data_IF_385156522538
#
_entry.id   IF_385156522538
#
_cell.length_a   1.000
_cell.length_b   1.000
_cell.length_c   1.000
_cell.angle_alpha   90.00
_cell.angle_beta   90.00
_cell.angle_gamma   90.00
#
_symmetry.space_group_name_H-M   'P 1'
#
loop_
_entity.id
_entity.type
_entity.pdbx_description
1 polymer ?
#
# COMPACT_ATOMS: atom_id res chain seq x y z
N UNK A 1 -60.37 -3.38 30.84
CA UNK A 1 -59.11 -4.15 30.39
C UNK A 1 -58.82 -3.31 29.17
N UNK A 2 -57.96 -2.19 29.33
CA UNK A 2 -57.24 -1.26 27.70
C UNK A 2 -55.88 -2.17 27.43
N UNK A 3 -56.07 -1.56 25.95
CA UNK A 3 -54.99 -2.65 25.37
C UNK A 3 -53.50 -1.37 25.01
N UNK A 4 -52.55 -2.48 25.97
CA UNK A 4 -51.25 -2.07 26.14
C UNK A 4 -50.54 -2.22 24.46
N UNK A 5 -50.27 -1.18 23.19
CA UNK A 5 -50.24 -1.40 22.47
C UNK A 5 -48.38 -1.02 22.16
N UNK A 6 -47.64 -2.17 22.66
CA UNK A 6 -46.09 -2.34 22.21
C UNK A 6 -45.26 -2.65 20.98
N UNK A 7 -45.07 -0.24 21.24
CA UNK A 7 -44.41 -0.20 19.82
C UNK A 7 -43.12 -0.89 19.76
N UNK A 8 -42.91 -1.86 18.57
CA UNK A 8 -41.64 -1.95 18.29
C UNK A 8 -40.98 -0.90 17.79
N UNK A 9 -40.08 -0.43 17.98
CA UNK A 9 -39.03 0.64 17.66
C UNK A 9 -37.75 -0.77 16.99
N UNK A 10 -38.08 -0.57 15.57
CA UNK A 10 -36.92 -1.11 14.44
C UNK A 10 -36.23 -0.49 14.53
N UNK A 11 -34.73 -0.34 15.04
CA UNK A 11 -33.67 0.37 14.98
C UNK A 11 -33.25 0.02 13.97
N UNK A 12 -33.44 1.24 12.62
CA UNK A 12 -32.66 1.02 11.16
C UNK A 12 -31.15 0.77 11.45
N UNK A 13 -30.29 -0.15 11.56
CA UNK A 13 -29.14 -0.30 11.14
C UNK A 13 -28.57 0.85 9.81
N UNK A 14 -28.36 1.93 9.32
CA UNK A 14 -27.89 2.44 8.74
C UNK A 14 -26.17 2.17 8.30
N UNK A 15 -26.52 1.40 7.53
CA UNK A 15 -25.12 0.99 6.33
C UNK A 15 -24.18 1.98 7.06
N UNK A 16 -22.99 2.10 8.17
CA UNK A 16 -22.29 2.86 7.93
C UNK A 16 -21.64 3.05 6.47
N UNK A 17 -21.70 4.51 5.77
CA UNK A 17 -21.04 4.06 4.57
C UNK A 17 -19.22 4.74 4.89
N UNK A 18 -18.23 3.44 4.76
CA UNK A 18 -17.17 3.12 4.97
C UNK A 18 -16.73 4.47 4.26
N UNK A 19 -16.09 5.59 4.38
CA UNK A 19 -16.07 6.61 3.39
C UNK A 19 -14.28 6.20 3.12
N UNK A 20 -14.08 5.48 1.63
CA UNK A 20 -12.94 5.05 1.64
C UNK A 20 -12.43 6.15 1.27
N UNK A 21 -10.77 6.16 2.64
CA UNK A 21 -10.00 6.94 2.65
C UNK A 21 -9.18 7.19 1.80
N UNK A 22 -9.42 8.85 1.21
CA UNK A 22 -8.56 8.99 0.05
C UNK A 22 -7.06 8.91 0.30
N UNK A 23 -6.78 8.02 -0.38
CA UNK A 23 -5.16 7.56 -0.36
C UNK A 23 -3.80 8.97 -1.04
N UNK A 24 -2.76 9.05 -0.25
CA UNK A 24 -1.76 9.95 -0.31
C UNK A 24 -0.05 8.95 -0.73
N UNK A 25 -0.34 8.50 -2.40
CA UNK A 25 0.64 8.08 -2.69
C UNK A 25 1.82 9.41 -3.15
N UNK A 26 3.13 8.82 -2.48
CA UNK A 26 4.35 9.48 -2.41
C UNK A 26 5.44 8.58 -3.21
N UNK A 27 5.94 9.50 -4.01
CA UNK A 27 7.41 9.12 -4.75
C UNK A 27 8.13 8.67 -4.07
N UNK A 28 8.98 7.45 -4.09
CA UNK A 28 10.18 7.42 -2.70
C UNK A 28 11.36 7.14 -4.14
N UNK A 29 11.60 6.48 -4.73
CA UNK A 29 12.54 6.36 -5.81
C UNK A 29 11.94 5.26 -7.36
N UNK A 30 12.99 5.44 -7.96
CA UNK A 30 12.91 4.42 -9.58
C UNK A 30 14.16 3.81 -9.24
N UNK A 31 13.33 1.66 -9.01
CA UNK A 31 14.26 1.18 -9.11
C UNK A 31 14.75 0.24 -10.74
N UNK A 32 15.66 -0.76 -10.77
CA UNK A 32 16.28 -1.20 -12.03
C UNK A 32 16.30 -0.35 -13.00
N UNK A 33 16.48 1.34 -12.93
CA UNK A 33 16.34 1.51 -14.05
C UNK A 33 17.10 1.59 -15.56
N UNK A 34 16.74 1.87 -16.68
CA UNK A 34 17.05 1.22 -17.82
C UNK A 34 16.55 0.09 -18.65
N UNK A 35 15.61 -1.06 -17.14
CA UNK A 35 15.92 -2.37 -17.39
C UNK A 35 14.45 -2.51 -17.72
N UNK A 36 14.28 -4.23 -18.24
CA UNK A 36 12.76 -4.46 -18.63
C UNK A 36 12.21 -4.24 -17.28
N UNK A 37 12.85 -4.41 -16.29
CA UNK A 37 12.21 -4.29 -14.73
C UNK A 37 11.62 -3.11 -14.39
N UNK A 38 12.47 -2.17 -15.06
CA UNK A 38 12.47 -0.41 -14.48
C UNK A 38 11.17 -0.53 -13.40
N UNK A 39 11.00 0.12 -12.25
CA UNK A 39 9.38 0.29 -11.58
C UNK A 39 9.78 1.47 -11.16
N UNK A 40 8.38 2.48 -10.57
CA UNK A 40 8.12 3.12 -9.76
C UNK A 40 7.87 2.67 -8.13
N UNK A 41 8.37 2.89 -7.06
CA UNK A 41 8.42 2.72 -6.11
C UNK A 41 7.77 3.82 -5.20
N UNK A 42 6.50 3.61 -4.75
CA UNK A 42 5.23 4.58 -3.74
C UNK A 42 5.06 4.35 -2.59
N UNK A 43 5.13 4.96 -1.74
CA UNK A 43 4.70 4.79 -0.35
C UNK A 43 2.75 5.28 -0.11
N UNK A 44 1.83 5.15 0.29
CA UNK A 44 0.59 5.17 0.60
C UNK A 44 1.00 5.91 2.16
N UNK A 45 1.24 7.31 2.36
CA UNK A 45 1.42 8.28 3.06
C UNK A 45 0.14 7.98 4.50
N UNK A 46 -1.14 7.66 3.71
CA UNK A 46 -2.30 7.67 4.36
C UNK A 46 -2.64 5.90 5.54
N UNK A 47 -2.02 5.53 4.61
CA UNK A 47 -1.98 3.91 4.64
C UNK A 47 -1.36 3.40 6.16
N UNK A 48 -0.77 4.01 6.33
CA UNK A 48 0.32 4.12 7.84
C UNK A 48 -1.01 4.35 9.08
N UNK A 49 -0.45 2.74 9.64
CA UNK A 49 -1.08 2.22 10.92
C UNK A 49 -0.02 1.86 11.96
N UNK A 50 -0.41 1.96 13.10
CA UNK A 50 0.13 2.15 14.31
C UNK A 50 -0.31 0.61 15.59
N UNK A 51 0.14 -0.59 14.77
CA UNK A 51 -1.11 -1.39 15.91
C UNK A 51 0.02 -1.76 16.78
N UNK A 52 0.90 -1.70 17.34
CA UNK A 52 1.54 -1.41 18.81
C UNK A 52 2.75 0.11 18.81
N UNK A 53 3.75 -0.23 19.85
CA UNK A 53 4.54 0.44 20.46
C UNK A 53 6.06 0.47 19.19
N UNK A 54 6.68 1.15 18.43
CA UNK A 54 7.35 1.23 17.74
C UNK A 54 7.24 0.13 16.78
N UNK A 55 6.01 -0.19 16.26
CA UNK A 55 5.30 -1.01 14.65
C UNK A 55 4.96 0.15 14.25
N UNK A 56 4.83 -0.02 13.00
CA UNK A 56 4.23 0.88 11.76
C UNK A 56 3.89 -0.28 10.64
N UNK A 57 2.65 -0.59 10.45
CA UNK A 57 1.87 -0.84 8.74
C UNK A 57 2.07 0.03 8.00
N UNK A 58 2.48 -0.21 6.52
CA UNK A 58 2.32 1.33 5.26
C UNK A 58 2.01 -0.09 4.32
N UNK A 59 1.50 0.60 2.97
CA UNK A 59 1.48 0.03 1.59
C UNK A 59 2.07 0.63 1.35
N UNK A 60 3.30 -0.24 0.55
CA UNK A 60 3.69 0.18 -0.85
C UNK A 60 3.54 -0.41 -2.12
N UNK A 61 3.97 0.45 -2.67
CA UNK A 61 3.66 -0.16 -4.50
C UNK A 61 4.74 0.01 -5.45
N UNK A 62 5.11 -1.14 -6.18
CA UNK A 62 5.90 -1.11 -7.28
C UNK A 62 4.94 -1.36 -8.36
N UNK A 63 5.49 -0.18 -9.33
CA UNK A 63 4.40 -0.09 -10.87
C UNK A 63 5.61 -0.25 -11.56
N UNK A 64 5.20 -1.07 -12.66
CA UNK A 64 6.59 -1.67 -13.81
C UNK A 64 6.31 -0.88 -14.89
N UNK A 65 7.26 -0.01 -15.50
CA UNK A 65 6.67 0.12 -16.48
C UNK A 65 6.00 -0.58 -18.06
N UNK A 66 6.62 -1.56 -17.70
CA UNK A 66 5.53 -2.84 -18.88
C UNK A 66 5.09 -3.44 -18.03
N UNK A 67 4.02 -4.53 -18.53
CA UNK A 67 3.37 -5.47 -17.91
C UNK A 67 4.61 -6.73 -18.09
N UNK A 68 4.24 -7.45 -16.38
CA UNK A 68 5.92 -8.51 -16.13
C UNK A 68 4.38 -9.82 -16.08
N UNK A 69 5.47 -10.78 -16.62
CA UNK A 69 4.51 -11.96 -16.55
C UNK A 69 5.14 -12.87 -15.21
N UNK A 70 4.02 -13.33 -15.03
CA UNK A 70 4.26 -14.26 -13.12
C UNK A 70 4.67 -15.47 -13.87
N UNK A 71 4.88 -15.81 -14.97
CA UNK A 71 5.85 -17.06 -15.18
C UNK A 71 4.86 -18.12 -15.76
N UNK A 72 2.82 -18.01 -15.66
CA UNK A 72 2.29 -19.04 -16.12
C UNK A 72 0.84 -18.09 -16.88
N UNK A 73 1.76 -16.65 -17.71
CA UNK A 73 0.72 -16.02 -18.28
C UNK A 73 -0.42 -15.15 -18.12
N UNK A 74 -0.30 -15.19 -16.57
CA UNK A 74 -0.99 -14.02 -16.15
C UNK A 74 -0.01 -12.56 -15.91
N UNK A 75 -0.33 -11.46 -16.73
CA UNK A 75 0.20 -10.12 -16.38
C UNK A 75 -0.21 -9.39 -15.26
N UNK A 76 0.69 -8.47 -15.12
CA UNK A 76 0.53 -7.90 -14.07
C UNK A 76 1.63 -6.49 -14.19
N UNK A 77 0.97 -5.19 -13.58
CA UNK A 77 1.79 -3.90 -13.63
C UNK A 77 2.11 -3.36 -12.36
N UNK A 78 1.73 -4.24 -11.17
CA UNK A 78 1.57 -3.57 -10.12
C UNK A 78 1.95 -4.92 -9.05
N UNK A 79 2.92 -4.64 -8.58
CA UNK A 79 3.60 -5.54 -7.07
C UNK A 79 3.06 -4.38 -5.52
N UNK A 80 2.11 -4.65 -4.85
CA UNK A 80 1.43 -3.68 -3.70
C UNK A 80 2.01 -4.75 -2.80
N UNK A 81 2.69 -4.18 -1.67
CA UNK A 81 3.17 -4.66 -0.61
C UNK A 81 2.51 -3.92 0.47
N UNK A 82 2.15 -4.78 1.84
CA UNK A 82 1.79 -3.96 3.29
C UNK A 82 2.83 -4.57 3.76
N UNK A 83 3.69 -3.43 4.43
CA UNK A 83 5.20 -3.49 5.08
C UNK A 83 4.60 -3.76 6.51
N UNK A 84 5.19 -4.17 7.76
CA UNK A 84 5.54 -4.23 8.94
C UNK A 84 6.81 -3.89 9.55
N UNK A 85 6.71 -2.53 9.98
CA UNK A 85 8.41 -2.38 10.70
C UNK A 85 7.97 -2.18 11.37
N UNK A 86 9.63 -2.78 11.98
CA UNK A 86 9.67 -2.36 13.97
C UNK A 86 10.75 -0.99 13.69
N UNK A 87 10.38 0.01 13.91
CA UNK A 87 11.06 1.48 14.34
C UNK A 87 12.13 1.43 14.94
N UNK A 88 12.28 0.57 16.53
CA UNK A 88 13.23 0.25 17.18
C UNK A 88 14.27 -0.75 16.52
N UNK A 89 14.33 -1.56 16.32
CA UNK A 89 14.91 -2.80 15.61
C UNK A 89 15.42 -2.73 14.18
N UNK A 90 14.87 -1.59 13.65
CA UNK A 90 15.41 -1.64 12.36
C UNK A 90 15.07 -2.37 11.09
N UNK A 91 13.74 -3.42 11.23
CA UNK A 91 13.44 -4.16 10.37
C UNK A 91 12.66 -4.26 9.76
N UNK A 92 12.02 -4.81 8.96
CA UNK A 92 10.50 -4.87 7.80
C UNK A 92 9.86 -6.41 7.69
N UNK A 93 9.26 -7.14 8.23
CA UNK A 93 8.39 -7.97 7.84
C UNK A 93 7.36 -7.52 6.58
N UNK A 94 7.64 -8.47 5.12
CA UNK A 94 6.12 -8.56 4.39
C UNK A 94 4.95 -9.10 5.38
N UNK A 95 3.72 -8.08 5.17
CA UNK A 95 2.38 -8.58 5.81
C UNK A 95 0.83 -8.98 4.81
N UNK A 96 1.50 -8.44 4.09
CA UNK A 96 0.48 -9.15 2.28
C UNK A 96 1.40 -8.79 1.30
N UNK A 97 0.36 -9.14 0.46
CA UNK A 97 0.86 -8.95 -1.02
C UNK A 97 -0.35 -9.29 -2.20
N UNK A 98 -0.27 -7.88 -2.99
CA UNK A 98 -0.89 -7.51 -4.13
C UNK A 98 -0.88 -7.63 -5.29
N UNK A 99 -0.72 -8.27 -5.95
CA UNK A 99 -0.71 -8.60 -7.39
C UNK A 99 -1.50 -7.73 -8.54
N UNK A 100 -1.35 -6.63 -8.92
CA UNK A 100 -2.56 -6.02 -9.88
C UNK A 100 -2.34 -5.97 -11.39
N UNK A 101 -2.99 -5.85 -12.36
CA UNK A 101 -3.33 -5.50 -13.41
C UNK A 101 -4.16 -4.34 -13.26
N UNK A 102 -3.94 -3.63 -13.61
CA UNK A 102 -4.46 -1.85 -14.12
C UNK A 102 -5.01 -1.51 -12.99
N UNK A 103 -4.49 -2.25 -11.58
CA UNK A 103 -5.33 -1.82 -9.97
C UNK A 103 -6.50 -2.59 -10.26
N UNK A 104 -6.54 -3.69 -11.11
CA UNK A 104 -7.50 -4.88 -10.50
C UNK A 104 -6.56 -5.65 -9.62
N UNK A 105 -6.81 -6.56 -8.65
CA UNK A 105 -6.28 -7.75 -7.98
C UNK A 105 -6.22 -9.06 -9.22
N UNK A 106 -5.28 -9.76 -9.41
CA UNK A 106 -5.34 -10.86 -10.16
C UNK A 106 -4.58 -11.69 -9.33
N UNK A 107 -4.18 -11.58 -7.93
CA UNK A 107 -3.75 -12.25 -6.69
C UNK A 107 -3.34 -11.60 -5.63
N UNK A 108 -3.62 -12.42 -4.60
CA UNK A 108 -3.31 -11.85 -2.98
C UNK A 108 -3.23 -13.14 -1.99
N UNK A 109 -2.00 -12.43 -1.46
CA UNK A 109 -1.85 -12.92 -0.24
C UNK A 109 -1.52 -12.37 1.11
N UNK A 110 -2.25 -13.04 2.35
CA UNK A 110 -1.78 -12.37 3.71
C UNK A 110 -1.16 -13.52 4.50
N UNK A 111 0.00 -13.29 4.51
CA UNK A 111 1.02 -14.50 5.43
C UNK A 111 2.51 -13.60 5.89
N UNK A 112 2.59 -12.88 7.06
CA UNK A 112 3.56 -12.62 7.85
C UNK A 112 4.57 -13.20 7.33
N UNK A 113 5.62 -12.85 6.96
CA UNK A 113 6.74 -13.20 5.84
C UNK A 113 8.24 -12.94 7.35
N UNK A 114 9.42 -13.83 7.45
CA UNK A 114 10.24 -13.10 8.16
C UNK A 114 10.72 -11.27 8.18
N UNK A 115 11.12 -11.33 9.32
CA UNK A 115 11.45 -9.96 9.87
C UNK A 115 13.08 -9.95 8.91
N UNK A 116 12.98 -8.99 8.20
CA UNK A 116 14.82 -9.01 7.58
C UNK A 116 15.15 -7.35 8.00
N UNK A 117 16.63 -7.07 8.39
CA UNK A 117 17.40 -5.94 8.49
C UNK A 117 16.98 -5.16 7.08
N UNK A 118 16.80 -3.55 7.88
CA UNK A 118 16.78 -2.99 6.82
C UNK A 118 18.13 -2.09 6.48
N UNK A 119 18.71 -2.69 5.42
CA UNK A 119 20.05 -2.31 4.94
C UNK A 119 19.74 -0.78 4.82
N UNK A 120 21.17 -0.22 4.97
CA UNK A 120 21.23 1.44 5.02
C UNK A 120 20.99 1.52 3.01
N UNK A 121 20.63 3.10 2.98
CA UNK A 121 20.99 3.52 1.36
C UNK A 121 19.82 2.66 0.42
N UNK A 122 19.09 2.03 0.92
CA UNK A 122 18.54 1.52 0.04
C UNK A 122 16.63 2.29 -0.08
N UNK A 123 15.56 1.68 -1.11
CA UNK A 123 14.88 3.16 -1.36
C UNK A 123 13.53 2.31 -0.10
N UNK A 124 13.86 1.01 0.34
CA UNK A 124 13.34 0.24 2.14
C UNK A 124 13.52 1.33 2.95
N UNK A 125 14.99 1.67 2.95
CA UNK A 125 15.47 2.23 4.28
C UNK A 125 14.94 3.75 4.25
N UNK A 126 14.81 4.41 3.30
CA UNK A 126 14.16 5.86 2.76
C UNK A 126 12.51 5.84 3.15
N UNK A 127 11.87 4.82 2.86
CA UNK A 127 10.40 4.55 3.26
C UNK A 127 10.47 4.33 4.73
N UNK A 128 11.29 3.53 5.49
CA UNK A 128 11.02 2.82 6.30
C UNK A 128 11.20 4.40 7.46
N UNK A 129 12.43 5.00 7.30
CA UNK A 129 12.77 6.40 7.78
C UNK A 129 11.36 7.23 7.80
N UNK A 130 10.78 7.51 6.33
CA UNK A 130 9.45 7.95 6.69
C UNK A 130 8.40 7.77 7.08
N UNK A 131 7.85 6.34 6.99
CA UNK A 131 6.88 5.89 8.03
C UNK A 131 7.21 5.78 9.68
N UNK A 132 8.62 5.81 10.01
CA UNK A 132 8.54 5.48 11.09
C UNK A 132 8.79 6.96 12.23
N UNK A 133 8.76 7.95 11.00
CA UNK A 133 8.83 9.11 11.97
C UNK A 133 7.25 10.17 11.54
N UNK A 134 6.95 9.69 10.55
CA UNK A 134 5.50 10.04 10.10
C UNK A 134 5.28 11.22 9.12
N UNK A 135 6.88 11.34 9.00
CA UNK A 135 7.70 12.57 8.01
C UNK A 135 7.92 12.40 6.55
N UNK A 136 6.61 12.64 5.26
CA UNK A 136 6.98 12.39 4.36
C UNK A 136 7.10 13.56 3.50
N UNK A 137 7.41 14.49 3.90
CA UNK A 137 8.12 15.77 3.43
C UNK A 137 9.23 15.65 2.21
N UNK A 138 9.78 14.59 2.45
CA UNK A 138 10.91 14.16 1.76
C UNK A 138 10.36 13.59 0.09
N UNK A 139 9.60 13.18 -0.31
CA UNK A 139 8.77 12.05 -1.32
C UNK A 139 7.79 13.63 -1.87
N UNK A 140 7.75 13.40 -3.44
CA UNK A 140 6.94 13.99 -4.08
C UNK A 140 5.90 13.14 -4.10
N UNK A 141 4.55 13.89 -4.19
CA UNK A 141 3.38 13.54 -4.43
C UNK A 141 3.50 12.58 -5.67
N UNK A 142 2.67 11.91 -5.94
CA UNK A 142 2.52 11.00 -6.97
C UNK A 142 1.30 11.51 -7.87
N UNK A 143 1.80 12.24 -9.02
CA UNK A 143 0.64 13.06 -10.50
C UNK A 143 -0.47 12.45 -10.27
N UNK A 144 -0.71 11.59 -10.40
CA UNK A 144 -1.76 10.79 -10.56
C UNK A 144 -2.75 10.42 -9.63
N UNK A 145 -2.02 10.88 -8.98
CA UNK A 145 -3.14 10.35 -7.43
C UNK A 145 -3.03 8.75 -6.88
N UNK A 146 -2.67 8.17 -8.04
CA UNK A 146 -2.99 6.49 -8.03
C UNK A 146 -1.49 5.93 -8.34
N UNK A 147 -1.47 4.74 -7.94
CA UNK A 147 0.28 4.08 -8.48
C UNK A 147 0.05 3.76 -10.00
N UNK A 148 -0.99 3.51 -10.45
CA UNK A 148 -1.21 3.16 -11.67
C UNK A 148 -1.90 4.35 -12.72
N UNK A 149 -2.17 5.36 -12.12
CA UNK A 149 -2.00 6.84 -13.25
C UNK A 149 -0.62 6.98 -13.28
N UNK A 150 0.20 7.33 -11.97
CA UNK A 150 1.47 7.41 -11.95
C UNK A 150 2.10 7.17 -12.78
N UNK A 151 1.96 5.80 -13.13
CA UNK A 151 2.86 4.49 -14.29
C UNK A 151 2.37 4.98 -15.47
N UNK A 152 1.16 5.41 -16.25
CA UNK A 152 0.69 6.18 -16.94
C UNK A 152 1.65 7.41 -17.21
N UNK A 153 1.24 8.38 -16.10
CA UNK A 153 2.10 9.46 -16.42
C UNK A 153 3.72 9.39 -16.46
N UNK A 154 4.30 8.55 -15.98
CA UNK A 154 5.57 8.95 -16.27
C UNK A 154 6.18 7.46 -17.44
N UNK A 155 6.05 6.87 -17.93
CA UNK A 155 6.31 5.83 -18.63
C UNK A 155 5.55 5.73 -19.77
N UNK A 156 4.23 6.65 -20.27
CA UNK A 156 3.30 6.54 -21.61
C UNK A 156 2.74 5.42 -21.59
N UNK A 157 1.01 5.16 -20.91
CA UNK A 157 0.25 3.84 -21.18
C UNK A 157 -0.21 2.93 -22.45
#
# INVERSE_FOLDING_TARGET
MKPTHLLAAIALLAPGTAFAQASDWRFVDVTASGTERESLMLVDAKSVTNPAKDIREAWNSNVFARNQDLGNGTLYSELRIKYRFDCAANTFAIRDIRILLDGTAVTETSTEGEAKVINPGTPAAKMAAAVCSGNFSGFAPARGGTPNTERRARFGG
#
